data_IF_039486633729
#
_entry.id   IF_039486633729
#
_cell.length_a   1.000
_cell.length_b   1.000
_cell.length_c   1.000
_cell.angle_alpha   90.00
_cell.angle_beta   90.00
_cell.angle_gamma   90.00
#
_symmetry.space_group_name_H-M   'P 1'
#
loop_
_entity.id
_entity.type
_entity.pdbx_description
1 polymer ?
#
# COMPACT_ATOMS: atom_id res chain seq x y z
N UNK A 1 -0.81 -8.56 19.17
CA UNK A 1 -2.16 -7.62 18.66
C UNK A 1 -1.61 -8.36 17.07
N UNK A 2 -3.04 -8.13 16.07
CA UNK A 2 -2.94 -8.69 15.33
C UNK A 2 -2.14 -7.66 14.24
N UNK A 3 -1.30 -8.29 13.08
CA UNK A 3 -0.60 -7.54 11.77
C UNK A 3 -1.39 -8.05 10.91
N UNK A 4 -1.58 -7.13 10.34
CA UNK A 4 -2.22 -6.72 9.15
C UNK A 4 -1.53 -6.71 7.94
N UNK A 5 -1.75 -7.90 6.74
CA UNK A 5 -0.73 -7.72 5.55
C UNK A 5 -0.77 -6.37 4.65
N UNK A 6 0.27 -5.07 4.66
CA UNK A 6 -0.12 -4.11 4.25
C UNK A 6 -0.62 -4.01 2.39
N UNK A 7 0.04 -5.34 1.57
CA UNK A 7 -0.66 -5.59 0.49
C UNK A 7 -2.35 -5.73 0.70
N UNK A 8 -2.99 -6.30 1.55
CA UNK A 8 -4.06 -6.37 1.74
C UNK A 8 -4.96 -5.23 1.92
N UNK A 9 -4.07 -4.47 2.78
CA UNK A 9 -4.82 -2.97 3.03
C UNK A 9 -4.76 -2.18 2.12
N UNK A 10 -3.99 -2.32 0.75
CA UNK A 10 -3.47 -1.44 -0.24
C UNK A 10 -4.87 -2.23 -1.30
N UNK A 11 -4.99 -3.10 -1.01
CA UNK A 11 -6.07 -3.57 -1.58
C UNK A 11 -7.46 -3.51 -1.87
N UNK A 12 -7.36 -3.14 -0.36
CA UNK A 12 -9.10 -2.17 0.47
C UNK A 12 -8.91 -1.10 -0.12
N UNK A 13 -7.94 -0.30 -0.16
CA UNK A 13 -7.99 0.97 -0.42
C UNK A 13 -8.19 1.47 -1.67
N UNK A 14 -7.72 0.37 -2.64
CA UNK A 14 -8.10 0.83 -4.47
C UNK A 14 -8.80 -0.13 -4.67
N UNK A 15 -9.87 -0.61 -4.04
CA UNK A 15 -10.89 -1.19 -4.44
C UNK A 15 -12.10 -0.11 -4.46
N UNK A 16 -11.62 0.64 -3.11
CA UNK A 16 -12.74 1.58 -2.95
C UNK A 16 -12.73 2.93 -3.75
N UNK A 17 -11.99 3.48 -3.78
CA UNK A 17 -10.82 4.59 -4.77
C UNK A 17 -11.30 4.52 -6.01
N UNK A 18 -10.61 2.87 -6.99
CA UNK A 18 -11.56 3.08 -8.08
C UNK A 18 -13.05 2.30 -8.55
N UNK A 19 -13.52 2.24 -7.16
CA UNK A 19 -15.01 1.96 -7.15
C UNK A 19 -15.38 0.21 -7.60
N UNK A 20 -14.26 -0.54 -7.88
CA UNK A 20 -14.40 -1.92 -8.14
C UNK A 20 -13.38 -2.60 -8.11
N UNK A 21 -13.56 -4.16 -8.17
CA UNK A 21 -12.45 -4.91 -8.39
C UNK A 21 -11.52 -4.90 -9.51
N UNK A 22 -12.68 -4.77 -10.60
CA UNK A 22 -11.72 -5.09 -11.80
C UNK A 22 -10.59 -3.95 -11.85
N UNK A 23 -10.96 -2.46 -11.85
CA UNK A 23 -10.28 -1.04 -11.53
C UNK A 23 -8.79 -1.31 -10.57
N UNK A 24 -9.30 -2.24 -9.80
CA UNK A 24 -7.92 -1.98 -8.52
C UNK A 24 -7.35 -3.04 -9.09
N UNK A 25 -7.48 -4.20 -9.83
CA UNK A 25 -6.32 -5.06 -10.21
C UNK A 25 -5.77 -4.68 -11.19
N UNK A 26 -6.47 -3.55 -12.06
CA UNK A 26 -5.68 -2.54 -13.11
C UNK A 26 -3.96 -2.19 -12.39
N UNK A 27 -5.31 -1.03 -11.22
CA UNK A 27 -4.24 -0.38 -10.69
C UNK A 27 -2.82 -0.75 -9.89
N UNK A 28 -3.25 -2.00 -9.55
CA UNK A 28 -2.48 -2.94 -8.91
C UNK A 28 -1.58 -3.76 -9.46
N UNK A 29 -1.82 -4.02 -10.48
CA UNK A 29 -1.10 -4.87 -11.81
C UNK A 29 -1.33 -6.34 -11.44
N UNK A 30 -2.27 -6.37 -10.92
CA UNK A 30 -2.35 -8.03 -10.24
C UNK A 30 -3.59 -8.67 -10.88
N UNK A 31 -4.13 -9.74 -10.55
CA UNK A 31 -5.74 -10.29 -11.18
C UNK A 31 -6.59 -9.91 -10.01
N UNK A 32 -7.94 -10.06 -10.99
CA UNK A 32 -8.72 -9.65 -9.86
C UNK A 32 -8.98 -10.71 -9.36
N UNK A 33 -9.28 -11.94 -9.53
CA UNK A 33 -8.75 -13.05 -8.27
C UNK A 33 -7.70 -13.05 -7.01
N UNK A 34 -7.01 -12.28 -7.41
CA UNK A 34 -5.90 -11.93 -6.28
C UNK A 34 -6.86 -10.59 -5.55
N UNK A 35 -7.26 -10.28 -6.06
CA UNK A 35 -7.41 -8.83 -5.31
C UNK A 35 -8.67 -9.23 -4.22
N UNK A 36 -9.78 -10.12 -5.09
CA UNK A 36 -10.87 -10.85 -4.27
C UNK A 36 -9.89 -11.82 -3.01
N UNK A 37 -8.89 -12.60 -3.46
CA UNK A 37 -8.77 -13.54 -2.40
C UNK A 37 -8.12 -12.55 -1.68
N UNK A 38 -7.03 -11.50 -1.35
CA UNK A 38 -6.66 -10.74 -0.68
C UNK A 38 -7.81 -9.93 0.44
N UNK A 39 -8.90 -9.52 -0.23
CA UNK A 39 -9.95 -8.76 0.67
C UNK A 39 -10.29 -9.81 1.82
N UNK A 40 -10.69 -11.53 0.60
CA UNK A 40 -11.31 -12.47 1.74
C UNK A 40 -10.65 -12.76 2.63
N UNK A 41 -9.54 -12.33 2.83
CA UNK A 41 -7.91 -12.94 3.82
C UNK A 41 -7.91 -11.87 5.11
N UNK A 42 -8.36 -10.84 4.50
CA UNK A 42 -8.45 -9.38 5.40
C UNK A 42 -9.83 -9.19 6.28
N UNK A 43 -10.70 -9.69 5.44
CA UNK A 43 -12.13 -9.97 5.99
C UNK A 43 -12.11 -11.12 6.88
N UNK A 44 -11.64 -11.82 6.97
CA UNK A 44 -11.39 -13.12 7.79
C UNK A 44 -11.08 -12.95 9.03
N UNK A 45 -8.90 -12.09 8.79
CA UNK A 45 -8.49 -11.56 9.82
C UNK A 45 -9.78 -10.84 10.64
N UNK A 46 -10.19 -9.97 10.38
CA UNK A 46 -11.34 -8.97 11.02
C UNK A 46 -12.58 -9.03 11.46
N UNK A 47 -12.59 -10.03 10.90
CA UNK A 47 -13.79 -10.98 11.49
C UNK A 47 -14.91 -10.05 11.05
N UNK A 48 -15.29 -9.15 10.04
CA UNK A 48 -16.24 -8.59 9.68
C UNK A 48 -16.19 -8.44 8.33
N UNK A 49 -17.19 -8.23 7.72
CA UNK A 49 -17.17 -7.60 5.91
C UNK A 49 -17.11 -5.75 5.60
N UNK A 50 -15.78 -6.07 4.98
CA UNK A 50 -15.46 -4.14 4.57
C UNK A 50 -15.95 -3.51 4.08
N UNK A 51 -16.42 -4.46 3.00
CA UNK A 51 -17.59 -3.28 1.47
C UNK A 51 -18.23 -3.73 1.94
N UNK A 52 -19.22 -2.42 1.02
CA UNK A 52 -20.89 -3.05 1.03
C UNK A 52 -20.77 -3.03 -0.63
N UNK A 53 -21.53 -3.95 -1.29
CA UNK A 53 -21.27 -3.96 -3.18
C UNK A 53 -22.30 -3.41 -3.24
N UNK A 54 -21.77 -2.36 -3.88
CA UNK A 54 -23.09 -1.16 -4.66
C UNK A 54 -22.31 -0.80 -5.30
N UNK A 55 -22.68 0.02 -6.14
CA UNK A 55 -22.29 1.04 -7.61
C UNK A 55 -22.14 2.04 -7.40
N UNK A 56 -21.21 2.93 -7.05
CA UNK A 56 -19.83 1.81 -6.92
C UNK A 56 -19.19 1.51 -5.16
N UNK A 57 -18.48 0.81 -5.12
CA UNK A 57 -18.90 0.01 -3.71
C UNK A 57 -17.98 0.95 -2.82
N UNK A 58 -18.45 0.70 -1.87
CA UNK A 58 -18.01 1.60 -0.50
C UNK A 58 -17.89 0.78 0.58
N UNK A 59 -17.16 1.25 1.63
CA UNK A 59 -16.49 0.83 2.73
C UNK A 59 -17.42 0.77 3.56
N UNK A 60 -17.83 -0.55 4.07
CA UNK A 60 -18.33 -0.51 5.64
C UNK A 60 -17.96 0.28 6.61
N UNK A 61 -18.03 0.48 8.51
CA UNK A 61 -17.48 1.31 8.74
C UNK A 61 -16.12 0.61 9.22
N UNK A 62 -15.91 -0.89 9.70
CA UNK A 62 -14.95 -1.22 9.75
C UNK A 62 -14.21 -1.11 8.36
N UNK A 63 -14.62 -1.35 7.08
CA UNK A 63 -13.43 -0.37 6.27
C UNK A 63 -13.05 0.56 6.01
N UNK A 64 -13.56 1.70 6.78
CA UNK A 64 -12.90 2.81 6.66
C UNK A 64 -12.16 3.11 7.42
N UNK A 65 -12.42 2.63 8.60
CA UNK A 65 -11.51 2.66 9.74
C UNK A 65 -10.09 1.85 8.97
N UNK A 66 -10.03 0.60 8.23
CA UNK A 66 -8.22 0.27 7.99
C UNK A 66 -8.15 0.86 6.64
N UNK A 67 -9.23 1.87 5.97
CA UNK A 67 -8.25 2.26 4.93
C UNK A 67 -7.49 3.52 5.62
N UNK A 68 -8.22 4.00 6.61
CA UNK A 68 -7.74 5.35 7.44
C UNK A 68 -6.41 5.08 7.86
N UNK A 69 -6.32 3.65 7.96
CA UNK A 69 -4.96 3.17 8.95
C UNK A 69 -3.89 3.40 7.75
N UNK A 70 -4.35 2.42 6.28
CA UNK A 70 -3.53 2.46 5.35
C UNK A 70 -3.26 3.60 4.82
N UNK A 71 -3.86 4.57 4.81
CA UNK A 71 -3.24 5.90 4.50
C UNK A 71 -2.80 6.43 5.55
N UNK A 72 -2.46 6.42 6.70
CA UNK A 72 -1.58 6.43 7.46
C UNK A 72 -0.19 6.30 7.47
N UNK A 73 -0.52 4.78 6.99
CA UNK A 73 1.19 4.07 6.79
C UNK A 73 1.66 4.40 5.94
N UNK A 74 0.98 4.82 4.36
CA UNK A 74 1.81 5.76 3.59
C UNK A 74 2.45 6.98 3.63
N UNK A 75 1.68 8.00 4.53
CA UNK A 75 2.10 9.04 5.48
C UNK A 75 3.58 8.92 6.13
N UNK A 76 3.33 7.65 6.80
CA UNK A 76 4.42 7.99 7.78
C UNK A 76 5.85 7.32 6.88
N UNK A 77 5.14 6.21 5.97
CA UNK A 77 6.76 6.09 5.21
C UNK A 77 7.19 6.69 4.08
N UNK A 78 6.46 7.78 3.94
CA UNK A 78 6.78 8.93 3.05
C UNK A 78 7.69 9.68 3.89
N UNK A 79 7.02 9.84 5.05
CA UNK A 79 7.81 10.59 5.87
C UNK A 79 9.15 9.91 6.28
N UNK A 80 9.20 8.89 6.39
CA UNK A 80 10.05 8.39 7.10
C UNK A 80 11.24 7.97 5.78
N UNK A 81 10.96 7.96 4.57
CA UNK A 81 11.94 7.96 3.44
C UNK A 81 12.42 9.36 3.14
N UNK A 82 11.82 10.15 3.32
CA UNK A 82 12.44 12.08 3.79
C UNK A 82 13.38 11.87 4.71
N UNK A 83 13.06 11.90 5.87
CA UNK A 83 13.87 11.89 6.93
C UNK A 83 15.41 10.72 6.35
N UNK A 84 14.72 9.77 5.89
CA UNK A 84 16.31 8.84 5.61
C UNK A 84 17.14 9.53 4.58
N UNK A 85 16.32 10.39 3.76
CA UNK A 85 17.12 10.75 2.62
C UNK A 85 17.86 12.18 3.12
N UNK A 86 17.66 12.93 4.05
CA UNK A 86 17.99 13.76 5.03
C UNK A 86 19.48 13.58 5.56
N UNK A 87 19.55 11.91 6.23
CA UNK A 87 20.24 11.55 6.95
C UNK A 87 21.26 10.81 6.42
N UNK A 88 20.96 10.71 4.69
CA UNK A 88 21.91 10.16 4.34
C UNK A 88 22.80 10.63 2.89
N UNK A 89 23.76 11.50 3.34
CA UNK A 89 24.78 12.50 2.89
C UNK A 89 24.75 12.15 1.79
N UNK A 90 25.06 12.85 0.42
CA UNK A 90 25.33 12.48 -1.20
C UNK A 90 24.26 11.74 -1.35
N UNK A 91 23.39 11.38 -0.56
CA UNK A 91 22.11 10.51 -1.70
C UNK A 91 21.86 11.35 -2.86
N UNK A 92 21.08 12.42 -2.23
CA UNK A 92 20.61 13.34 -3.15
C UNK A 92 21.65 13.94 -4.04
N UNK A 93 22.64 14.41 -3.68
CA UNK A 93 23.85 14.72 -4.57
C UNK A 93 24.81 14.17 -5.25
N UNK A 94 24.37 12.48 -5.06
CA UNK A 94 24.97 11.97 -5.78
C UNK A 94 24.16 10.96 -6.75
N UNK A 95 22.83 10.66 -6.23
CA UNK A 95 22.06 9.96 -6.89
C UNK A 95 21.80 10.04 -7.90
N UNK A 96 21.89 11.12 -8.77
CA UNK A 96 21.65 11.55 -10.12
C UNK A 96 23.04 10.78 -11.12
N UNK A 97 23.91 10.86 -10.27
CA UNK A 97 24.97 9.97 -11.24
C UNK A 97 25.70 9.03 -10.39
N UNK A 98 25.27 9.16 -9.03
CA UNK A 98 26.13 8.02 -8.68
C UNK A 98 25.38 7.18 -8.76
N UNK A 99 23.89 7.74 -8.14
CA UNK A 99 23.49 6.90 -7.11
C UNK A 99 23.53 5.32 -7.54
N UNK A 100 23.32 5.13 -8.51
CA UNK A 100 23.23 4.31 -9.20
C UNK A 100 24.54 3.69 -8.60
N UNK A 101 25.27 3.69 -8.30
CA UNK A 101 25.95 2.79 -7.97
C UNK A 101 25.76 2.85 -6.48
N UNK A 102 25.90 3.18 -5.87
CA UNK A 102 25.64 2.67 -4.09
C UNK A 102 24.69 1.94 -3.96
N UNK A 103 24.57 1.83 -4.30
CA UNK A 103 23.85 2.68 -4.44
C UNK A 103 23.57 1.47 -4.43
N UNK A 104 24.10 1.06 -4.86
CA UNK A 104 23.65 0.68 -4.81
C UNK A 104 23.89 -0.08 -4.81
N UNK A 105 24.01 0.01 -4.52
CA UNK A 105 24.36 -0.77 -4.32
C UNK A 105 23.80 -0.69 -3.90
N UNK A 106 23.84 -0.85 -3.65
CA UNK A 106 23.59 -0.47 -3.78
C UNK A 106 22.67 -0.37 -3.38
N UNK A 107 22.43 -0.88 -3.81
CA UNK A 107 22.19 -0.78 -3.98
C UNK A 107 21.49 -0.89 -3.19
N UNK A 108 21.41 -1.56 -2.91
CA UNK A 108 21.24 -1.39 -2.72
C UNK A 108 21.22 -1.53 -1.82
N UNK A 109 20.70 -1.73 -1.25
CA UNK A 109 20.44 -1.24 -0.33
C UNK A 109 19.52 -0.54 -0.77
N UNK A 110 19.25 -0.61 -1.21
CA UNK A 110 19.14 -0.17 -1.69
C UNK A 110 17.92 -0.25 -1.34
N UNK A 111 17.57 -0.53 -1.20
CA UNK A 111 17.30 -0.70 -2.01
C UNK A 111 17.01 -0.22 -2.10
#
# INVERSE_FOLDING_TARGET
>A
MRTFDSDALECLAAIVEEGGFERAAVRLSVTQSAVSQRLRALEAQVGTVLLVRSRPIKPTSAGRLLIKHAMQMRLLRADLETDLQDLTPGTGALREEDRISIAINADSIAT
#
